data_IF_013504293860
#
_entry.id   IF_013504293860
#
_cell.length_a   1.000
_cell.length_b   1.000
_cell.length_c   1.000
_cell.angle_alpha   90.00
_cell.angle_beta   90.00
_cell.angle_gamma   90.00
#
_symmetry.space_group_name_H-M   'P 1'
#
loop_
_entity.id
_entity.type
_entity.pdbx_description
1 polymer ?
#
# COMPACT_ATOMS: atom_id res chain seq x y z
N UNK A 1 -68.54 -12.67 -40.76
CA UNK A 1 -67.84 -11.97 -39.71
C UNK A 1 -67.39 -12.47 -38.97
N UNK A 2 -67.50 -13.81 -38.50
CA UNK A 2 -66.60 -13.89 -36.91
C UNK A 2 -65.67 -12.40 -36.06
N UNK A 3 -65.97 -12.39 -35.21
CA UNK A 3 -64.85 -11.07 -34.64
C UNK A 3 -64.84 -12.19 -33.32
N UNK A 4 -63.26 -12.63 -33.00
CA UNK A 4 -62.63 -13.09 -31.98
C UNK A 4 -62.66 -12.12 -30.79
N UNK A 5 -62.96 -12.58 -29.79
CA UNK A 5 -63.30 -11.81 -28.42
C UNK A 5 -61.85 -12.29 -28.21
N UNK A 6 -61.23 -11.38 -27.85
CA UNK A 6 -60.42 -11.57 -27.04
C UNK A 6 -60.51 -12.00 -25.42
N UNK A 7 -60.05 -12.93 -24.74
CA UNK A 7 -60.46 -13.22 -23.64
C UNK A 7 -59.22 -12.28 -22.93
N UNK A 8 -59.88 -11.67 -22.27
CA UNK A 8 -58.94 -10.98 -21.40
C UNK A 8 -57.88 -11.70 -20.06
N UNK A 9 -56.45 -11.96 -20.01
CA UNK A 9 -56.19 -12.61 -18.85
C UNK A 9 -56.95 -12.11 -17.67
N UNK A 10 -57.25 -13.56 -16.90
CA UNK A 10 -57.79 -13.36 -15.51
C UNK A 10 -56.32 -12.91 -14.60
N UNK A 11 -57.22 -11.38 -13.88
CA UNK A 11 -56.05 -10.74 -13.09
C UNK A 11 -56.04 -11.41 -12.04
N UNK A 12 -54.62 -12.55 -11.71
CA UNK A 12 -54.34 -13.31 -11.20
C UNK A 12 -53.76 -12.32 -9.55
N UNK A 13 -54.62 -12.99 -8.72
CA UNK A 13 -54.48 -12.34 -7.22
C UNK A 13 -52.60 -11.88 -6.54
N UNK A 14 -52.56 -10.84 -6.31
CA UNK A 14 -51.39 -10.65 -5.67
C UNK A 14 -50.66 -11.65 -5.06
N UNK A 15 -51.18 -12.26 -4.06
CA UNK A 15 -51.23 -13.21 -2.68
C UNK A 15 -50.22 -14.88 -3.73
N UNK A 16 -51.22 -15.09 -5.18
CA UNK A 16 -50.91 -16.07 -6.05
C UNK A 16 -49.78 -15.47 -7.37
N UNK A 17 -49.57 -14.96 -7.49
CA UNK A 17 -48.41 -14.48 -7.99
C UNK A 17 -47.11 -14.98 -7.52
N UNK A 18 -46.62 -16.00 -8.07
CA UNK A 18 -45.29 -16.59 -8.23
C UNK A 18 -44.09 -15.48 -8.07
N UNK A 19 -43.81 -14.75 -8.38
CA UNK A 19 -43.22 -13.71 -8.24
C UNK A 19 -43.41 -13.12 -6.67
N UNK A 20 -43.91 -12.35 -6.30
CA UNK A 20 -44.39 -11.82 -5.27
C UNK A 20 -44.32 -12.80 -3.83
N UNK A 21 -44.89 -13.85 -4.34
CA UNK A 21 -44.32 -14.96 -2.99
C UNK A 21 -43.41 -15.42 -3.10
N UNK A 22 -42.57 -15.64 -4.47
CA UNK A 22 -41.25 -15.50 -4.09
C UNK A 22 -40.09 -14.75 -3.46
N UNK A 23 -40.41 -13.45 -3.41
CA UNK A 23 -39.92 -11.61 -2.52
C UNK A 23 -40.26 -12.20 -1.57
N UNK A 24 -41.98 -12.60 -0.75
CA UNK A 24 -42.28 -12.25 0.41
C UNK A 24 -41.41 -13.63 1.10
N UNK A 25 -41.34 -14.90 0.02
CA UNK A 25 -40.50 -16.38 1.22
C UNK A 25 -38.99 -15.27 1.47
N UNK A 26 -38.08 -15.02 0.33
CA UNK A 26 -36.72 -14.49 0.61
C UNK A 26 -36.63 -13.31 1.81
N UNK A 27 -37.79 -12.16 1.45
CA UNK A 27 -37.77 -11.27 2.75
C UNK A 27 -38.22 -12.04 4.37
N UNK A 28 -38.87 -12.99 4.23
CA UNK A 28 -39.25 -13.51 4.97
C UNK A 28 -37.69 -14.44 5.91
N UNK A 29 -37.03 -14.86 4.94
CA UNK A 29 -35.88 -15.98 5.16
C UNK A 29 -34.63 -14.79 5.55
N UNK A 30 -34.79 -13.92 5.25
CA UNK A 30 -33.55 -12.55 5.52
C UNK A 30 -33.82 -12.31 6.65
N UNK A 31 -35.18 -11.91 7.13
CA UNK A 31 -35.63 -11.19 8.47
C UNK A 31 -35.28 -12.22 9.20
N UNK A 32 -35.21 -13.77 9.33
CA UNK A 32 -35.53 -14.73 10.26
C UNK A 32 -33.63 -15.01 10.45
N UNK A 33 -32.97 -14.96 9.34
CA UNK A 33 -31.62 -14.89 9.41
C UNK A 33 -30.99 -13.61 10.13
N UNK A 34 -31.35 -12.77 9.71
CA UNK A 34 -31.14 -11.43 10.59
C UNK A 34 -31.51 -11.21 12.49
N UNK A 35 -32.84 -11.88 12.61
CA UNK A 35 -33.32 -11.83 13.78
C UNK A 35 -32.37 -13.17 14.75
N UNK A 36 -31.92 -14.57 14.03
CA UNK A 36 -30.89 -15.16 14.88
C UNK A 36 -29.36 -14.55 14.49
N UNK A 37 -29.03 -13.99 13.72
CA UNK A 37 -28.06 -13.69 13.70
C UNK A 37 -27.68 -11.83 15.13
N UNK A 38 -28.23 -11.56 14.83
CA UNK A 38 -28.91 -10.62 15.97
C UNK A 38 -28.92 -10.95 17.32
N UNK A 39 -30.04 -11.75 17.37
CA UNK A 39 -30.15 -12.90 18.88
C UNK A 39 -28.55 -13.75 19.65
N UNK A 40 -27.75 -14.46 18.31
CA UNK A 40 -26.65 -14.79 18.60
C UNK A 40 -25.46 -14.04 19.24
N UNK A 41 -25.49 -12.94 18.51
CA UNK A 41 -24.89 -11.54 18.91
C UNK A 41 -24.44 -11.03 20.00
N UNK A 42 -26.11 -10.79 20.14
CA UNK A 42 -26.55 -9.73 21.77
C UNK A 42 -25.89 -10.80 22.67
N UNK A 43 -26.50 -12.90 23.09
CA UNK A 43 -26.08 -13.62 23.55
C UNK A 43 -24.31 -13.52 23.89
N UNK A 44 -24.33 -12.98 22.59
CA UNK A 44 -22.92 -13.83 23.10
C UNK A 44 -21.85 -12.50 23.36
N UNK A 45 -22.41 -10.97 22.89
CA UNK A 45 -21.56 -9.82 23.71
C UNK A 45 -22.47 -10.05 25.35
N UNK A 46 -23.69 -10.37 25.94
CA UNK A 46 -23.71 -10.28 27.14
C UNK A 46 -23.38 -11.24 28.31
N UNK A 47 -22.89 -12.09 26.73
CA UNK A 47 -22.15 -13.53 28.05
C UNK A 47 -20.04 -12.89 28.11
N UNK A 48 -20.05 -12.28 27.28
CA UNK A 48 -18.34 -11.92 27.48
C UNK A 48 -18.46 -10.67 27.74
N UNK A 49 -19.51 -9.92 27.65
CA UNK A 49 -19.32 -8.73 28.69
C UNK A 49 -19.64 -9.38 30.72
N UNK A 50 -20.28 -10.04 30.49
CA UNK A 50 -20.73 -10.69 32.18
C UNK A 50 -19.10 -11.87 32.19
N UNK A 51 -18.39 -12.02 31.61
CA UNK A 51 -17.07 -13.08 32.18
C UNK A 51 -15.83 -11.38 32.03
N UNK A 52 -15.97 -10.38 32.53
CA UNK A 52 -15.35 -8.97 31.84
C UNK A 52 -14.49 -9.67 31.07
N UNK A 53 -14.76 -9.81 29.83
CA UNK A 53 -13.98 -9.93 28.55
C UNK A 53 -14.08 -8.82 27.96
N UNK A 54 -13.08 -8.05 27.61
CA UNK A 54 -12.80 -6.72 26.74
C UNK A 54 -13.58 -7.28 25.37
N UNK A 55 -14.87 -6.89 25.01
CA UNK A 55 -15.33 -7.33 23.45
C UNK A 55 -15.35 -6.28 22.92
N UNK A 56 -15.06 -6.41 21.46
CA UNK A 56 -15.89 -4.83 20.31
C UNK A 56 -14.86 -4.33 20.04
N UNK A 57 -14.56 -2.73 19.35
CA UNK A 57 -14.11 -2.11 18.84
C UNK A 57 -13.32 -1.01 19.50
N UNK A 58 -13.62 -0.38 21.02
CA UNK A 58 -13.20 0.25 22.33
C UNK A 58 -11.58 0.13 21.95
N UNK A 59 -11.15 -1.20 21.57
CA UNK A 59 -9.77 -1.18 22.47
C UNK A 59 -8.65 -0.50 21.33
N UNK A 60 -9.64 0.28 19.92
CA UNK A 60 -9.40 1.05 18.61
C UNK A 60 -8.63 2.63 19.84
N UNK A 61 -9.49 2.89 20.71
CA UNK A 61 -8.96 4.02 21.17
C UNK A 61 -8.09 4.32 22.64
N UNK A 62 -7.52 3.18 22.92
CA UNK A 62 -6.85 2.53 24.11
C UNK A 62 -5.55 3.18 23.69
N UNK A 63 -4.80 3.56 24.50
CA UNK A 63 -3.21 3.70 24.53
C UNK A 63 -2.72 1.96 24.43
N UNK A 64 -1.55 2.18 23.27
CA UNK A 64 -0.81 0.88 22.40
C UNK A 64 -0.16 0.47 23.92
N UNK A 65 0.75 1.52 24.28
CA UNK A 65 1.86 1.00 25.19
C UNK A 65 3.26 0.54 24.28
N UNK A 66 3.62 0.49 23.30
CA UNK A 66 4.92 0.33 23.49
C UNK A 66 5.09 1.32 22.07
N UNK A 67 6.58 1.03 21.69
CA UNK A 67 6.84 2.17 20.56
C UNK A 67 7.19 1.76 19.25
N UNK A 68 7.52 2.07 18.18
CA UNK A 68 6.98 1.45 16.74
C UNK A 68 8.63 2.44 15.97
N UNK A 69 9.51 1.27 15.35
CA UNK A 69 11.32 2.09 14.89
C UNK A 69 10.86 2.75 14.23
N UNK A 70 10.66 2.44 13.09
CA UNK A 70 9.54 3.43 11.87
C UNK A 70 8.53 4.01 11.80
N UNK A 71 8.24 5.19 11.56
CA UNK A 71 7.06 5.47 12.09
C UNK A 71 6.98 7.27 10.76
N UNK A 72 5.92 6.80 10.03
CA UNK A 72 5.97 7.46 8.40
C UNK A 72 4.40 8.69 8.84
N UNK A 73 4.33 8.48 9.91
CA UNK A 73 2.87 9.36 10.81
C UNK A 73 3.54 9.44 12.43
N UNK A 74 3.51 10.65 13.10
CA UNK A 74 3.47 10.69 14.40
C UNK A 74 2.81 10.06 15.20
N UNK A 75 3.73 9.29 15.78
CA UNK A 75 3.36 8.31 16.73
C UNK A 75 4.51 8.07 17.82
N UNK A 76 3.56 7.51 19.03
CA UNK A 76 4.36 7.93 20.30
C UNK A 76 3.78 6.83 20.85
N UNK A 77 4.77 6.19 22.48
CA UNK A 77 3.86 4.96 23.25
C UNK A 77 2.87 5.26 23.64
N UNK A 78 2.27 6.77 24.13
CA UNK A 78 0.94 7.00 24.63
C UNK A 78 0.03 7.36 23.20
N UNK A 79 -0.02 7.17 21.73
CA UNK A 79 -1.17 6.45 21.24
C UNK A 79 -1.40 5.64 21.04
N UNK A 80 -2.58 5.40 20.42
CA UNK A 80 -3.94 4.72 20.58
C UNK A 80 -3.45 3.35 19.54
N UNK A 81 -4.30 2.31 19.53
CA UNK A 81 -4.12 1.07 19.13
C UNK A 81 -4.52 1.46 17.54
N UNK A 82 -5.44 2.45 17.02
CA UNK A 82 -5.47 2.77 16.08
C UNK A 82 -4.55 3.34 15.18
N UNK A 83 -3.80 4.36 15.99
CA UNK A 83 -2.85 4.99 15.53
C UNK A 83 -1.52 3.60 14.88
N UNK A 84 -1.39 3.35 16.03
CA UNK A 84 -0.36 2.27 15.68
C UNK A 84 -0.69 1.31 14.07
N UNK A 85 -1.78 0.68 14.23
CA UNK A 85 -2.35 0.24 13.23
C UNK A 85 -1.94 1.27 11.73
N UNK A 86 -2.40 2.41 11.35
CA UNK A 86 -2.31 2.98 10.63
C UNK A 86 -0.62 3.10 10.04
N UNK A 87 0.12 3.24 11.46
CA UNK A 87 2.00 3.63 11.22
C UNK A 87 2.38 1.80 10.82
N UNK A 88 1.74 1.17 11.15
CA UNK A 88 2.25 -0.44 10.88
C UNK A 88 1.48 -0.40 9.59
N UNK A 89 0.33 -0.45 9.04
CA UNK A 89 -0.25 -0.43 7.54
C UNK A 89 0.66 0.48 6.94
N UNK A 90 1.12 1.80 6.86
CA UNK A 90 1.82 2.36 6.35
C UNK A 90 3.37 2.04 6.08
N UNK A 91 3.76 1.40 6.95
CA UNK A 91 4.82 0.94 6.52
C UNK A 91 5.20 -0.45 5.95
N UNK A 92 3.84 -0.98 6.40
CA UNK A 92 4.31 -2.59 5.06
C UNK A 92 3.81 -1.99 4.02
N UNK A 93 2.97 -0.82 3.48
CA UNK A 93 3.04 -0.68 2.37
C UNK A 93 3.63 0.06 1.78
N UNK A 94 4.74 0.62 2.49
CA UNK A 94 6.08 1.37 2.12
C UNK A 94 7.13 0.20 1.56
N UNK A 95 7.50 -0.74 2.38
CA UNK A 95 8.21 -1.91 2.28
C UNK A 95 7.60 -2.94 1.29
N UNK A 96 6.02 -3.02 1.27
CA UNK A 96 6.01 -4.35 0.01
C UNK A 96 6.21 -3.00 -1.21
N UNK A 97 5.82 -1.84 -1.58
CA UNK A 97 6.00 -0.97 -2.50
C UNK A 97 7.65 -1.01 -3.28
N UNK A 98 8.10 -1.00 -2.45
CA UNK A 98 10.09 -0.79 -2.86
C UNK A 98 10.50 -2.35 -3.15
N UNK A 99 10.05 -2.79 -2.18
CA UNK A 99 10.78 -3.96 -2.12
C UNK A 99 10.15 -4.91 -3.33
N UNK A 100 8.79 -4.99 -4.12
CA UNK A 100 7.91 -5.52 -5.40
C UNK A 100 8.98 -5.39 -6.08
N UNK A 101 9.79 -3.57 -6.39
CA UNK A 101 10.29 -3.07 -7.74
C UNK A 101 11.84 -3.69 -7.22
N UNK A 102 12.22 -3.61 -6.47
CA UNK A 102 13.85 -4.36 -5.80
C UNK A 102 14.23 -5.95 -6.23
N UNK A 103 12.69 -6.54 -5.66
CA UNK A 103 12.75 -7.92 -5.81
C UNK A 103 12.29 -8.44 -7.54
N UNK A 104 11.35 -7.66 -8.14
CA UNK A 104 11.46 -7.62 -9.55
C UNK A 104 12.38 -7.45 -10.29
N UNK A 105 12.96 -6.28 -10.16
CA UNK A 105 14.81 -6.23 -10.87
C UNK A 105 15.37 -6.90 -10.71
N UNK A 106 15.72 -7.28 -9.56
CA UNK A 106 16.92 -8.14 -8.78
C UNK A 106 16.72 -10.05 -9.34
N UNK A 107 15.06 -10.31 -9.58
CA UNK A 107 15.06 -11.28 -9.37
C UNK A 107 14.21 -11.91 -11.45
N UNK A 108 14.40 -10.43 -12.07
CA UNK A 108 14.46 -10.36 -13.34
C UNK A 108 15.88 -10.70 -14.20
N UNK A 109 16.74 -10.04 -13.39
CA UNK A 109 18.06 -10.07 -13.96
C UNK A 109 19.16 -11.60 -13.53
N UNK A 110 18.52 -11.83 -12.22
CA UNK A 110 18.26 -13.43 -12.07
C UNK A 110 18.09 -14.27 -12.71
N UNK A 111 17.05 -14.16 -12.91
CA UNK A 111 16.24 -15.37 -14.03
C UNK A 111 17.06 -15.20 -15.56
N UNK A 112 17.06 -14.00 -16.18
CA UNK A 112 18.31 -14.10 -17.24
C UNK A 112 19.09 -14.86 -17.20
N UNK A 113 19.90 -14.00 -16.00
CA UNK A 113 21.47 -15.14 -15.78
C UNK A 113 21.09 -16.75 -15.97
N UNK A 114 19.70 -16.93 -15.20
CA UNK A 114 19.52 -18.84 -14.90
C UNK A 114 19.43 -19.14 -16.29
N UNK A 115 18.79 -18.44 -17.21
CA UNK A 115 18.58 -18.77 -18.86
C UNK A 115 19.95 -18.77 -19.30
N UNK A 116 21.01 -18.12 -19.38
CA UNK A 116 22.20 -17.79 -19.98
C UNK A 116 22.81 -19.36 -20.69
N UNK A 117 23.34 -19.08 -21.51
CA UNK A 117 23.96 -20.06 -22.75
C UNK A 117 25.14 -20.47 -21.54
N UNK A 118 25.99 -19.86 -21.38
CA UNK A 118 26.66 -19.87 -20.42
C UNK A 118 27.14 -20.63 -18.89
N UNK A 119 27.68 -21.54 -19.35
CA UNK A 119 27.41 -22.92 -17.92
C UNK A 119 27.71 -22.25 -16.55
N UNK A 120 28.42 -21.77 -16.91
CA UNK A 120 29.10 -21.13 -15.42
C UNK A 120 28.07 -20.36 -15.01
N UNK A 121 27.71 -19.07 -15.48
CA UNK A 121 26.51 -18.25 -15.34
C UNK A 121 25.57 -18.92 -14.80
N UNK A 122 25.07 -20.10 -15.70
CA UNK A 122 23.60 -20.59 -15.11
C UNK A 122 23.68 -20.84 -14.28
N UNK A 123 24.89 -22.03 -13.92
CA UNK A 123 24.87 -23.17 -12.48
C UNK A 123 25.01 -21.39 -11.30
N UNK A 124 26.00 -20.69 -11.26
CA UNK A 124 26.14 -19.72 -10.04
C UNK A 124 24.64 -19.12 -9.99
N UNK A 125 23.77 -18.63 -11.01
CA UNK A 125 22.70 -18.32 -10.75
C UNK A 125 21.42 -19.46 -10.07
N UNK A 126 21.50 -20.44 -10.89
CA UNK A 126 21.20 -21.16 -10.43
C UNK A 126 21.17 -22.17 -8.75
N UNK A 127 22.63 -22.41 -8.61
CA UNK A 127 23.35 -22.28 -6.83
C UNK A 127 22.52 -21.10 -5.68
N UNK A 128 22.73 -19.66 -6.31
CA UNK A 128 22.56 -18.64 -5.51
C UNK A 128 20.79 -18.41 -5.32
N UNK A 129 19.99 -18.88 -6.27
CA UNK A 129 18.51 -19.09 -6.42
C UNK A 129 18.06 -20.50 -5.18
N UNK A 130 18.67 -21.28 -5.42
CA UNK A 130 18.63 -22.41 -4.53
C UNK A 130 19.02 -22.20 -3.50
N UNK A 131 20.54 -21.89 -2.81
CA UNK A 131 20.68 -21.79 -1.57
C UNK A 131 19.84 -20.51 -0.68
N UNK A 132 19.50 -19.69 -1.12
CA UNK A 132 18.52 -18.28 -0.85
C UNK A 132 17.35 -18.60 -0.64
N UNK A 133 16.49 -19.41 -1.33
CA UNK A 133 14.85 -20.17 -1.23
C UNK A 133 14.82 -21.09 -0.20
N UNK A 134 15.82 -21.90 -0.05
CA UNK A 134 16.06 -22.66 1.07
C UNK A 134 16.71 -22.24 2.51
N UNK A 135 16.83 -21.06 2.63
CA UNK A 135 17.13 -20.47 3.98
C UNK A 135 16.44 -19.64 4.25
N UNK A 136 15.95 -19.95 5.84
CA UNK A 136 14.83 -19.97 6.79
C UNK A 136 14.63 -18.05 6.67
N UNK A 137 13.77 -17.45 6.27
CA UNK A 137 13.55 -15.87 6.35
C UNK A 137 14.19 -14.74 7.57
N UNK A 138 13.85 -15.69 8.29
CA UNK A 138 14.08 -15.28 9.85
C UNK A 138 15.70 -15.07 9.82
N UNK A 139 16.62 -15.79 9.17
CA UNK A 139 18.16 -16.29 9.41
C UNK A 139 18.84 -15.35 8.63
N UNK A 140 17.87 -14.97 7.37
CA UNK A 140 18.30 -13.93 6.64
C UNK A 140 18.13 -12.06 7.08
N UNK A 141 16.85 -11.77 7.69
CA UNK A 141 16.68 -10.77 8.61
C UNK A 141 17.77 -10.84 9.64
N UNK A 142 18.30 -11.70 10.53
CA UNK A 142 18.82 -11.72 11.55
C UNK A 142 20.68 -11.34 10.54
N UNK A 143 20.87 -12.03 9.87
CA UNK A 143 22.41 -11.67 9.21
C UNK A 143 21.91 -10.54 8.95
N UNK A 144 21.27 -9.74 7.92
CA UNK A 144 21.44 -8.66 7.71
C UNK A 144 21.51 -7.46 8.33
N UNK A 145 20.45 -7.79 9.65
CA UNK A 145 20.79 -7.11 10.77
C UNK A 145 22.11 -6.93 11.27
N UNK A 146 22.29 -8.13 11.56
CA UNK A 146 23.61 -8.04 13.14
C UNK A 146 25.00 -8.47 11.99
N UNK A 147 25.19 -9.11 11.07
CA UNK A 147 26.46 -9.27 10.45
C UNK A 147 27.06 -8.04 9.24
N UNK A 148 26.13 -7.38 8.79
CA UNK A 148 25.52 -6.63 7.59
C UNK A 148 25.85 -5.07 8.25
N UNK A 149 24.67 -4.91 8.77
CA UNK A 149 24.50 -3.23 9.41
C UNK A 149 24.74 -2.90 10.48
N UNK A 150 24.92 -3.97 11.30
CA UNK A 150 26.14 -3.63 12.81
C UNK A 150 27.13 -3.55 12.70
N UNK A 151 28.00 -4.18 11.76
CA UNK A 151 29.50 -4.16 11.78
C UNK A 151 29.72 -2.93 11.08
N UNK A 152 28.61 -1.65 10.51
CA UNK A 152 29.18 -0.51 9.73
C UNK A 152 29.82 0.00 11.20
N UNK A 153 30.47 1.68 10.73
CA UNK A 153 31.04 2.49 11.22
C UNK A 153 29.90 2.90 12.32
N UNK A 154 30.55 3.26 13.78
CA UNK A 154 29.72 3.95 14.15
C UNK A 154 28.98 5.43 14.38
N UNK A 155 28.28 5.85 14.50
CA UNK A 155 27.73 6.92 14.41
C UNK A 155 29.08 8.19 14.42
N UNK A 156 29.75 8.27 14.82
CA UNK A 156 30.93 9.05 14.88
C UNK A 156 32.04 9.19 13.65
N UNK A 157 31.66 7.88 13.46
CA UNK A 157 32.67 7.35 11.81
C UNK A 157 31.99 7.45 11.03
N UNK A 158 30.94 8.30 10.60
CA UNK A 158 29.34 7.65 10.03
C UNK A 158 30.29 7.90 8.53
N UNK A 159 30.16 6.83 7.40
CA UNK A 159 30.50 6.87 6.23
C UNK A 159 30.25 8.47 5.17
N UNK A 160 30.03 9.03 4.99
CA UNK A 160 29.51 9.99 4.04
C UNK A 160 29.33 9.49 2.65
N UNK A 161 28.35 9.26 2.19
CA UNK A 161 27.65 9.07 0.77
C UNK A 161 27.69 10.01 0.04
N UNK A 162 28.18 10.03 -1.37
CA UNK A 162 27.84 11.24 -2.02
C UNK A 162 26.51 11.04 -2.16
N UNK A 163 26.02 13.19 -2.67
CA UNK A 163 24.74 13.83 -2.47
C UNK A 163 24.31 13.65 -1.46
N UNK A 164 25.37 13.57 -0.33
CA UNK A 164 25.04 14.35 1.44
C UNK A 164 24.58 13.65 2.31
N UNK A 165 24.31 11.96 1.79
CA UNK A 165 24.07 11.12 2.65
C UNK A 165 24.44 10.53 3.87
N UNK A 166 24.71 10.01 5.13
CA UNK A 166 25.54 9.24 5.30
C UNK A 166 24.86 8.22 6.12
N UNK A 167 25.70 6.93 6.46
CA UNK A 167 25.97 5.17 6.92
C UNK A 167 26.43 5.08 7.88
N UNK A 168 25.96 4.50 8.44
CA UNK A 168 26.61 3.93 9.81
C UNK A 168 25.75 2.67 10.65
N UNK A 169 26.41 2.39 11.86
CA UNK A 169 25.50 1.30 12.28
C UNK A 169 24.02 1.87 13.07
N UNK A 170 23.84 2.92 12.76
CA UNK A 170 22.14 3.55 13.16
C UNK A 170 21.40 3.61 12.07
N UNK A 171 22.03 3.10 10.74
CA UNK A 171 20.95 3.37 9.24
C UNK A 171 21.93 4.27 8.49
N UNK A 172 20.80 5.25 7.28
CA UNK A 172 20.90 5.47 6.37
C UNK A 172 20.34 6.97 6.76
N UNK A 173 20.83 7.62 6.73
CA UNK A 173 20.98 8.95 6.59
C UNK A 173 20.66 9.82 5.45
N UNK A 174 19.38 10.15 4.84
CA UNK A 174 19.65 10.82 3.44
C UNK A 174 18.52 11.79 3.38
N UNK A 175 19.36 12.68 2.43
CA UNK A 175 18.38 14.38 2.54
C UNK A 175 16.82 14.13 2.52
N UNK A 176 16.04 14.88 3.18
CA UNK A 176 14.72 14.81 3.49
C UNK A 176 14.41 15.82 2.65
N UNK A 177 13.12 15.48 1.52
CA UNK A 177 12.35 16.21 1.38
C UNK A 177 11.09 16.89 1.87
N UNK A 178 10.99 18.32 2.13
CA UNK A 178 10.06 19.11 3.16
C UNK A 178 9.41 19.73 1.96
N UNK A 179 8.06 19.49 1.89
CA UNK A 179 6.66 20.05 1.61
C UNK A 179 6.69 21.60 1.84
N UNK A 180 7.11 22.63 1.42
CA UNK A 180 6.82 23.62 1.95
C UNK A 180 5.61 24.81 1.34
N UNK A 181 5.10 25.87 2.09
CA UNK A 181 3.92 26.50 1.41
C UNK A 181 3.85 26.71 -0.09
N UNK A 182 2.81 26.09 -0.48
CA UNK A 182 2.55 26.01 -2.36
C UNK A 182 2.43 24.65 -3.05
N UNK A 183 3.47 23.64 -2.11
CA UNK A 183 3.45 21.83 -2.37
C UNK A 183 1.72 21.53 -2.76
N UNK A 184 0.71 22.18 -1.82
CA UNK A 184 -0.76 21.66 -2.53
C UNK A 184 -0.95 22.56 -3.63
N UNK A 185 -1.02 22.95 -4.29
CA UNK A 185 -0.93 23.18 -5.51
C UNK A 185 -0.72 21.76 -6.44
N UNK A 186 0.45 21.36 -6.22
CA UNK A 186 0.89 20.37 -6.87
C UNK A 186 0.01 19.33 -6.89
N UNK A 187 -0.08 18.92 -5.18
CA UNK A 187 -1.41 18.22 -5.27
C UNK A 187 -2.58 18.00 -5.74
N UNK A 188 -3.37 19.52 -5.76
CA UNK A 188 -4.42 19.56 -6.74
C UNK A 188 -3.90 19.52 -8.17
N UNK A 189 -3.07 19.92 -8.66
CA UNK A 189 -2.38 19.31 -10.06
C UNK A 189 -2.55 18.02 -9.99
N UNK A 190 -2.16 16.90 -8.94
CA UNK A 190 -1.98 15.84 -9.45
C UNK A 190 -3.68 14.97 -9.03
N UNK A 191 -4.09 15.23 -8.70
CA UNK A 191 -5.21 14.85 -8.50
C UNK A 191 -6.37 15.30 -9.46
N UNK A 192 -6.22 16.75 -10.14
CA UNK A 192 -6.70 17.02 -11.00
C UNK A 192 -6.16 15.74 -12.68
N UNK A 193 -5.09 15.56 -12.20
CA UNK A 193 -4.69 14.91 -13.73
C UNK A 193 -4.88 13.54 -13.99
N UNK A 194 -5.46 13.05 -12.43
CA UNK A 194 -6.20 11.46 -12.70
C UNK A 194 -7.79 12.00 -12.92
N UNK A 195 -8.31 13.12 -12.55
CA UNK A 195 -9.66 13.48 -13.35
C UNK A 195 -9.70 13.59 -14.65
N UNK A 196 -9.08 13.94 -14.68
CA UNK A 196 -8.83 14.79 -16.26
C UNK A 196 -8.57 13.74 -17.52
N UNK A 197 -7.32 12.99 -16.59
CA UNK A 197 -6.71 11.49 -17.68
C UNK A 197 -8.18 10.53 -17.63
N UNK A 198 -8.96 9.99 -16.45
CA UNK A 198 -10.37 9.55 -16.44
C UNK A 198 -11.39 10.08 -17.48
N UNK A 199 -11.50 11.40 -17.41
CA UNK A 199 -12.41 11.74 -18.34
C UNK A 199 -11.80 11.60 -20.18
N UNK A 200 -10.42 12.15 -20.08
CA UNK A 200 -10.06 11.87 -21.47
C UNK A 200 -10.12 10.32 -22.12
N UNK A 201 -9.83 9.39 -20.83
CA UNK A 201 -10.10 7.85 -21.16
C UNK A 201 -11.49 7.70 -21.66
N UNK A 202 -12.70 8.22 -21.07
CA UNK A 202 -14.02 7.71 -21.35
C UNK A 202 -14.03 8.22 -22.52
N UNK A 203 -13.68 9.55 -22.56
CA UNK A 203 -13.93 10.28 -23.81
C UNK A 203 -13.37 9.01 -25.38
N UNK A 204 -12.66 9.17 -24.56
CA UNK A 204 -11.43 8.44 -26.07
C UNK A 204 -12.20 7.06 -26.69
N UNK A 205 -12.46 6.53 -25.44
CA UNK A 205 -13.24 5.20 -25.52
C UNK A 205 -14.54 5.61 -26.73
N UNK A 206 -15.48 6.53 -25.99
CA UNK A 206 -16.70 6.51 -26.82
C UNK A 206 -15.96 7.18 -28.15
N UNK A 207 -14.81 7.87 -28.98
CA UNK A 207 -14.92 8.61 -30.10
C UNK A 207 -14.64 6.94 -30.55
N UNK A 208 -13.48 6.42 -30.11
CA UNK A 208 -13.14 4.75 -30.84
C UNK A 208 -14.40 3.83 -31.59
N UNK A 209 -15.42 3.84 -30.36
CA UNK A 209 -16.55 2.95 -30.34
C UNK A 209 -17.24 3.84 -31.68
N UNK A 210 -17.30 4.84 -31.81
CA UNK A 210 -18.02 5.81 -33.53
C UNK A 210 -16.88 5.92 -34.12
N UNK A 211 -16.47 5.87 -34.63
CA UNK A 211 -14.90 6.14 -35.41
C UNK A 211 -14.28 5.35 -35.83
N UNK A 212 -14.01 4.20 -34.84
CA UNK A 212 -13.07 3.44 -35.20
C UNK A 212 -11.18 3.63 -34.83
N UNK A 213 -11.09 4.79 -34.41
CA UNK A 213 -9.60 5.69 -34.32
C UNK A 213 -9.78 5.22 -33.30
N UNK A 214 -7.89 5.19 -32.46
CA UNK A 214 -7.62 4.84 -31.19
C UNK A 214 -7.13 6.26 -31.35
N UNK A 215 -7.62 7.23 -29.65
CA UNK A 215 -6.59 8.34 -29.61
C UNK A 215 -5.39 7.65 -28.46
N UNK A 216 -4.59 8.27 -28.27
CA UNK A 216 -3.50 7.69 -27.78
C UNK A 216 -2.98 7.90 -25.69
N UNK A 217 -4.37 7.37 -25.40
CA UNK A 217 -4.91 7.60 -24.14
C UNK A 217 -3.53 7.65 -22.83
N UNK A 218 -2.62 6.34 -23.50
CA UNK A 218 -1.64 6.01 -22.42
C UNK A 218 -0.54 7.38 -22.47
N UNK A 219 -0.33 7.96 -23.33
CA UNK A 219 0.58 9.21 -23.13
C UNK A 219 0.14 10.40 -22.98
N UNK A 220 -1.13 10.65 -23.23
CA UNK A 220 -1.97 11.79 -22.61
C UNK A 220 -2.53 11.54 -21.01
N UNK A 221 -3.17 10.41 -20.52
CA UNK A 221 -2.75 9.85 -19.30
C UNK A 221 -1.74 10.34 -18.50
N UNK A 222 -0.39 10.11 -19.12
CA UNK A 222 1.09 9.52 -18.67
C UNK A 222 1.49 11.51 -18.53
N UNK A 223 1.32 11.97 -19.42
CA UNK A 223 1.07 13.94 -19.34
C UNK A 223 0.56 14.03 -18.51
N UNK A 224 -0.72 14.15 -18.37
CA UNK A 224 -2.02 14.45 -17.59
C UNK A 224 -1.47 14.48 -15.72
N UNK A 225 -1.04 13.31 -15.34
CA UNK A 225 -0.76 12.54 -14.06
C UNK A 225 0.65 13.21 -13.77
N UNK A 226 1.56 12.87 -14.82
CA UNK A 226 2.71 13.39 -14.23
C UNK A 226 3.25 14.30 -14.65
N UNK A 227 2.89 14.98 -15.79
CA UNK A 227 2.94 16.14 -16.92
C UNK A 227 2.61 17.56 -15.72
N UNK A 228 1.52 17.31 -15.69
CA UNK A 228 0.86 18.80 -15.26
C UNK A 228 1.27 18.88 -13.78
N UNK A 229 1.39 17.78 -12.21
CA UNK A 229 1.89 18.29 -11.62
C UNK A 229 3.39 19.00 -11.22
N UNK A 230 4.17 18.35 -12.53
CA UNK A 230 5.56 18.65 -12.60
C UNK A 230 5.80 20.29 -13.49
N UNK A 231 4.81 20.50 -14.40
CA UNK A 231 4.34 21.87 -14.90
C UNK A 231 3.83 22.64 -13.37
N UNK A 232 3.11 22.43 -12.60
CA UNK A 232 2.61 23.54 -11.61
C UNK A 232 3.98 23.32 -10.65
N UNK A 233 4.96 22.02 -9.88
CA UNK A 233 5.80 22.50 -9.34
C UNK A 233 7.03 23.06 -9.95
N UNK A 234 7.06 23.51 -11.31
CA UNK A 234 8.07 24.10 -11.61
C UNK A 234 7.50 26.15 -11.95
N UNK A 235 5.72 26.07 -12.09
CA UNK A 235 5.05 27.31 -11.62
C UNK A 235 5.39 27.60 -10.32
N UNK A 236 5.20 26.92 -9.52
CA UNK A 236 5.01 27.35 -7.85
C UNK A 236 6.41 27.40 -7.12
N UNK A 237 7.33 27.72 -8.12
CA UNK A 237 9.36 28.15 -7.75
C UNK A 237 9.83 26.87 -6.98
N UNK A 238 9.34 25.79 -7.17
CA UNK A 238 9.97 24.21 -6.77
C UNK A 238 9.83 24.26 -4.75
N UNK A 239 8.25 24.19 -4.81
CA UNK A 239 8.06 24.47 -3.15
C UNK A 239 8.25 23.40 -2.13
N UNK A 240 9.60 22.67 -2.77
CA UNK A 240 10.25 21.52 -2.01
C UNK A 240 11.73 21.74 -1.55
N UNK A 241 12.14 21.98 -0.40
CA UNK A 241 13.54 22.07 0.36
C UNK A 241 13.80 20.59 0.45
N UNK A 242 15.18 20.37 0.50
CA UNK A 242 15.99 19.20 1.11
C UNK A 242 16.75 20.08 2.03
N UNK A 243 16.12 19.00 3.22
CA UNK A 243 17.17 19.25 4.68
C UNK A 243 18.26 18.15 4.83
N UNK A 244 19.11 18.54 4.71
CA UNK A 244 20.38 17.28 4.72
C UNK A 244 20.58 17.25 5.83
N UNK A 245 20.56 15.82 6.04
CA UNK A 245 21.39 15.34 7.15
C UNK A 245 22.86 16.14 7.59
N UNK A 246 22.73 16.66 8.99
CA UNK A 246 24.20 17.18 9.49
C UNK A 246 24.61 16.77 10.48
N UNK A 247 25.73 16.36 10.82
CA UNK A 247 26.74 15.48 11.60
C UNK A 247 26.70 16.20 12.71
N UNK A 248 25.88 15.73 13.95
CA UNK A 248 26.32 16.75 15.03
C UNK A 248 27.29 15.44 16.02
N UNK A 249 27.71 15.80 17.06
CA UNK A 249 28.65 15.10 18.58
C UNK A 249 28.33 14.08 18.43
N UNK A 250 26.93 13.26 18.32
CA UNK A 250 25.93 12.51 19.14
C UNK A 250 24.88 11.89 18.61
N UNK A 251 24.50 12.72 17.46
CA UNK A 251 23.44 12.36 16.85
C UNK A 251 23.59 13.39 15.17
N UNK A 252 22.62 12.89 14.16
CA UNK A 252 23.05 12.93 12.91
C UNK A 252 21.80 13.97 12.90
N UNK A 253 21.28 15.23 12.62
CA UNK A 253 20.30 15.78 12.53
C UNK A 253 20.02 15.79 11.63
N UNK A 254 18.39 16.51 11.42
CA UNK A 254 18.21 16.57 9.72
C UNK A 254 18.29 15.43 8.81
N UNK A 255 17.28 15.40 7.65
CA UNK A 255 17.53 14.39 6.77
C UNK A 255 16.48 13.24 7.37
N UNK A 256 16.33 12.65 6.69
CA UNK A 256 15.26 11.25 6.40
C UNK A 256 16.05 10.08 7.24
N UNK A 257 16.02 9.48 8.45
CA UNK A 257 16.25 8.33 9.04
C UNK A 257 15.83 6.65 8.19
N UNK A 258 16.38 6.20 7.74
CA UNK A 258 15.89 4.68 7.43
C UNK A 258 17.30 3.98 8.48
N UNK A 259 15.98 3.27 9.32
CA UNK A 259 16.25 2.68 10.52
C UNK A 259 16.72 1.10 10.02
N UNK A 260 17.86 0.43 10.23
CA UNK A 260 18.61 -0.53 10.26
C UNK A 260 17.57 -1.90 10.06
N UNK A 261 16.68 -1.63 11.17
CA UNK A 261 15.64 -3.03 11.68
C UNK A 261 15.04 -2.83 9.59
N UNK A 262 14.62 -1.33 8.98
CA UNK A 262 13.70 -1.18 7.98
C UNK A 262 14.31 -1.99 6.68
N UNK A 263 16.02 -1.50 6.94
CA UNK A 263 16.73 -2.05 5.65
C UNK A 263 16.89 -3.41 5.88
N UNK A 264 17.09 -4.11 6.56
CA UNK A 264 17.25 -5.59 7.20
C UNK A 264 15.83 -6.27 6.71
N UNK A 265 14.66 -5.67 6.91
CA UNK A 265 13.59 -6.51 6.26
C UNK A 265 13.26 -5.84 4.46
N UNK A 266 13.98 -5.23 4.47
CA UNK A 266 13.76 -4.62 3.20
C UNK A 266 14.68 -5.62 2.55
N UNK A 267 16.36 -5.71 2.51
CA UNK A 267 16.97 -6.70 1.99
C UNK A 267 16.40 -8.28 2.36
N UNK A 268 16.18 -8.82 3.22
CA UNK A 268 15.14 -10.02 3.09
C UNK A 268 14.43 -10.21 2.35
N UNK A 269 13.30 -9.43 1.90
CA UNK A 269 12.85 -9.36 0.78
C UNK A 269 12.88 -9.40 0.02
N UNK A 270 13.55 -8.87 -0.77
CA UNK A 270 14.35 -8.18 -1.82
C UNK A 270 15.05 -9.22 -2.14
N UNK A 271 16.01 -10.19 -1.73
CA UNK A 271 17.11 -11.37 -1.58
C UNK A 271 16.24 -12.66 -2.14
N UNK A 272 15.24 -13.09 -1.03
CA UNK A 272 14.24 -14.30 -1.05
C UNK A 272 13.72 -14.60 -1.87
#
# INVERSE_FOLDING_TARGET
MSVVRETERPKVSLLYDPKVRSIAYQLALCAVIVFLAYSAATNAINNLAKANIASGFGFWNNTAGFDISQTLIEYSTVSTYGRAFWVGLLNTLLVAAIGIVLATILGFIIGVLRLSKNFLISRLAGGYVEAIRNLPLLLQLLFWYNAVLKALPELRDSLMIPGGAFLNNRGLFVPQPIATSGFNAVWIAFFGGIIGSILFRNWAKKRQERTGQQAPVFLTSLGLIIGLPVIVFFLAGMPLELNFPERGRFNIRGGLEILPEFAALLFGLVIY
#
